data_IF_265390366881
#
_entry.id   IF_265390366881
#
_cell.length_a   1.000
_cell.length_b   1.000
_cell.length_c   1.000
_cell.angle_alpha   90.00
_cell.angle_beta   90.00
_cell.angle_gamma   90.00
#
_symmetry.space_group_name_H-M   'P 1'
#
loop_
_entity.id
_entity.type
_entity.pdbx_description
1 polymer ?
#
# COMPACT_ATOMS: atom_id res chain seq x y z
N UNK A 1 -12.97 -0.01 -19.70
CA UNK A 1 -13.21 -0.19 -18.30
C UNK A 1 -13.03 1.27 -18.02
N UNK A 2 -13.93 1.83 -16.82
CA UNK A 2 -13.94 2.92 -16.34
C UNK A 2 -12.46 3.19 -15.60
N UNK A 3 -11.63 4.48 -16.22
CA UNK A 3 -11.14 4.51 -15.44
C UNK A 3 -11.38 4.86 -14.23
N UNK A 4 -10.60 4.92 -13.31
CA UNK A 4 -11.04 5.61 -11.97
C UNK A 4 -9.52 6.45 -11.58
N UNK A 5 -10.36 7.50 -11.22
CA UNK A 5 -9.66 9.15 -11.15
C UNK A 5 -9.20 9.49 -9.62
N UNK A 6 -8.22 10.22 -9.50
CA UNK A 6 -8.50 10.85 -7.96
C UNK A 6 -8.92 12.57 -8.67
N UNK A 7 -9.82 12.89 -7.40
CA UNK A 7 -9.91 14.45 -7.80
C UNK A 7 -10.39 15.54 -6.35
N UNK A 8 -10.35 16.80 -6.69
CA UNK A 8 -10.48 17.15 -5.55
C UNK A 8 -11.81 17.79 -5.89
N UNK A 9 -12.90 17.93 -5.10
CA UNK A 9 -13.91 18.76 -5.22
C UNK A 9 -13.80 19.90 -4.92
N UNK A 10 -14.08 20.86 -6.09
CA UNK A 10 -13.76 22.48 -6.04
C UNK A 10 -15.03 23.19 -4.45
N UNK A 11 -15.77 22.78 -4.22
CA UNK A 11 -16.38 23.42 -3.56
C UNK A 11 -16.17 23.59 -1.94
N UNK A 12 -15.40 22.24 -1.97
CA UNK A 12 -15.24 21.90 -0.53
C UNK A 12 -13.73 21.76 0.24
N UNK A 13 -12.79 21.89 -1.16
CA UNK A 13 -11.14 21.01 -1.27
C UNK A 13 -11.18 19.34 -1.13
N UNK A 14 -12.56 18.72 -0.66
CA UNK A 14 -12.47 17.72 0.04
C UNK A 14 -11.60 16.30 -1.33
N UNK A 15 -10.67 15.83 -0.89
CA UNK A 15 -10.10 14.45 -2.10
C UNK A 15 -10.52 13.51 -2.20
N UNK A 16 -11.55 13.25 -2.94
CA UNK A 16 -12.18 11.77 -3.76
C UNK A 16 -11.64 11.52 -4.63
N UNK A 17 -12.70 9.91 -5.28
CA UNK A 17 -12.24 9.76 -6.20
C UNK A 17 -13.41 9.82 -7.14
N UNK A 18 -13.55 9.08 -8.78
CA UNK A 18 -14.61 9.38 -9.86
C UNK A 18 -14.21 8.19 -10.64
N UNK A 19 -15.40 7.73 -11.19
CA UNK A 19 -14.77 6.88 -12.33
C UNK A 19 -15.00 7.65 -13.78
N UNK A 20 -14.27 7.59 -14.69
CA UNK A 20 -14.13 8.28 -15.96
C UNK A 20 -14.71 7.08 -16.96
N UNK A 21 -15.85 7.26 -17.41
CA UNK A 21 -15.97 6.52 -18.99
C UNK A 21 -15.76 7.22 -19.54
N UNK A 22 -15.54 6.52 -20.94
CA UNK A 22 -15.27 7.41 -22.50
C UNK A 22 -16.42 6.64 -23.11
N UNK A 23 -17.10 7.47 -23.53
CA UNK A 23 -17.88 6.93 -24.69
C UNK A 23 -18.34 8.07 -26.13
N UNK A 24 -18.28 6.73 -27.21
CA UNK A 24 -18.19 7.76 -28.60
C UNK A 24 -19.22 8.23 -28.57
N UNK A 25 -19.40 10.15 -28.81
CA UNK A 25 -20.04 10.89 -29.06
C UNK A 25 -20.22 10.85 -30.61
N UNK A 26 -20.57 10.48 -31.25
CA UNK A 26 -20.38 10.71 -32.75
C UNK A 26 -18.98 10.99 -33.64
N UNK A 27 -18.97 12.08 -34.57
CA UNK A 27 -17.74 12.08 -34.82
C UNK A 27 -17.53 13.84 -36.00
N UNK A 28 -16.17 14.28 -35.39
CA UNK A 28 -16.14 15.49 -36.51
C UNK A 28 -15.35 15.69 -37.10
N UNK A 29 -15.97 16.52 -38.55
CA UNK A 29 -15.41 16.22 -39.53
C UNK A 29 -13.64 17.27 -39.51
N UNK A 30 -12.93 16.70 -40.37
CA UNK A 30 -11.29 17.23 -40.33
C UNK A 30 -10.80 17.48 -41.81
N UNK A 31 -11.29 18.20 -42.44
CA UNK A 31 -11.49 18.10 -43.74
C UNK A 31 -12.18 16.72 -44.58
N UNK A 32 -11.53 16.18 -45.69
CA UNK A 32 -12.12 14.63 -45.67
C UNK A 32 -12.55 13.90 -44.77
N UNK A 33 -11.97 13.79 -43.61
CA UNK A 33 -11.27 12.57 -42.74
C UNK A 33 -12.51 12.69 -41.48
N UNK A 34 -13.20 11.69 -41.03
CA UNK A 34 -14.36 12.11 -40.00
C UNK A 34 -13.66 10.98 -38.84
N UNK A 35 -13.14 11.87 -37.55
CA UNK A 35 -12.52 11.98 -36.52
C UNK A 35 -13.67 11.42 -35.25
N UNK A 36 -13.41 10.24 -34.87
CA UNK A 36 -14.58 10.13 -33.75
C UNK A 36 -14.31 10.98 -32.83
N UNK A 37 -15.47 11.51 -31.94
CA UNK A 37 -15.80 12.47 -30.66
C UNK A 37 -16.16 11.66 -29.48
N UNK A 38 -15.39 11.95 -28.31
CA UNK A 38 -15.28 10.96 -27.34
C UNK A 38 -15.72 11.99 -26.30
N UNK A 39 -16.71 11.56 -25.53
CA UNK A 39 -17.70 12.09 -24.50
C UNK A 39 -16.90 11.59 -23.21
N UNK A 40 -16.56 12.16 -21.89
CA UNK A 40 -16.16 11.79 -20.99
C UNK A 40 -17.47 12.02 -19.91
N UNK A 41 -17.66 11.22 -19.07
CA UNK A 41 -18.99 10.83 -17.95
C UNK A 41 -18.28 10.32 -16.76
N UNK A 42 -18.50 11.46 -15.45
CA UNK A 42 -17.96 11.34 -14.26
C UNK A 42 -18.53 10.52 -13.46
N UNK A 43 -17.96 9.47 -12.88
CA UNK A 43 -19.30 8.85 -11.99
C UNK A 43 -18.63 8.91 -10.19
N UNK A 44 -19.55 9.33 -9.48
CA UNK A 44 -18.88 8.86 -7.61
C UNK A 44 -18.82 7.86 -7.29
N UNK A 45 -19.99 6.75 -8.23
CA UNK A 45 -19.65 5.46 -7.58
C UNK A 45 -18.96 4.06 -8.42
N UNK A 46 -18.59 3.47 -8.45
CA UNK A 46 -18.29 1.79 -8.91
C UNK A 46 -19.69 1.33 -9.94
N UNK A 47 -20.72 2.08 -9.47
CA UNK A 47 -21.74 1.11 -10.34
C UNK A 47 -22.11 2.24 -10.99
N UNK A 48 -21.82 3.16 -11.36
CA UNK A 48 -21.70 4.09 -12.34
C UNK A 48 -23.36 4.91 -12.30
N UNK A 49 -23.47 4.99 -11.43
CA UNK A 49 -25.28 4.95 -10.79
C UNK A 49 -25.45 6.94 -10.83
N UNK A 50 -24.30 7.45 -10.27
CA UNK A 50 -24.18 8.76 -9.59
C UNK A 50 -22.95 9.34 -10.75
N UNK A 51 -23.65 10.67 -11.63
CA UNK A 51 -22.76 11.28 -12.11
C UNK A 51 -22.13 12.83 -11.18
N UNK A 52 -20.62 12.91 -11.54
CA UNK A 52 -20.17 14.20 -11.43
C UNK A 52 -19.63 15.46 -11.85
N UNK A 53 -20.28 16.67 -12.22
CA UNK A 53 -20.06 17.63 -13.26
C UNK A 53 -18.72 17.78 -13.31
N UNK A 54 -17.72 17.76 -14.82
CA UNK A 54 -15.91 18.36 -14.52
C UNK A 54 -15.72 19.37 -14.38
N UNK A 55 -16.31 20.29 -14.54
CA UNK A 55 -16.53 21.24 -14.46
C UNK A 55 -16.63 21.86 -12.47
N UNK A 56 -16.86 21.02 -11.72
CA UNK A 56 -17.49 20.93 -10.61
C UNK A 56 -15.77 19.93 -9.33
N UNK A 57 -14.99 19.83 -10.65
CA UNK A 57 -13.64 18.82 -9.89
C UNK A 57 -12.54 19.16 -10.74
N UNK A 58 -11.43 19.29 -9.70
CA UNK A 58 -9.81 19.48 -10.11
C UNK A 58 -9.73 17.57 -10.42
N UNK A 59 -8.59 16.71 -11.61
CA UNK A 59 -8.68 15.80 -11.44
C UNK A 59 -7.13 16.25 -11.08
N UNK A 60 -6.45 15.35 -10.26
CA UNK A 60 -5.47 15.57 -9.60
C UNK A 60 -4.79 14.49 -9.53
N UNK A 61 -3.07 14.30 -10.01
CA UNK A 61 -2.55 13.03 -9.83
C UNK A 61 -2.36 12.14 -8.73
N UNK A 62 -2.37 11.00 -9.18
CA UNK A 62 -1.92 10.29 -8.44
C UNK A 62 -0.71 9.96 -7.37
N UNK A 63 -0.54 9.98 -6.17
CA UNK A 63 0.55 9.58 -6.00
C UNK A 63 1.42 8.56 -6.15
N UNK A 64 2.41 7.91 -6.59
CA UNK A 64 3.17 6.61 -7.03
C UNK A 64 2.88 5.62 -6.26
N UNK A 65 2.63 5.56 -4.60
CA UNK A 65 2.05 4.94 -4.14
C UNK A 65 0.64 4.39 -4.01
N UNK A 66 -0.36 5.68 -4.25
CA UNK A 66 -1.66 5.48 -4.43
C UNK A 66 -2.44 4.41 -5.61
N UNK A 67 -1.95 4.60 -6.77
CA UNK A 67 -1.86 3.74 -7.98
C UNK A 67 -2.22 2.51 -7.77
N UNK A 68 -0.97 1.85 -7.14
CA UNK A 68 -0.88 0.41 -6.95
C UNK A 68 -1.81 0.21 -5.82
N UNK A 69 -1.86 0.88 -4.46
CA UNK A 69 -1.93 0.93 -3.06
C UNK A 69 -1.00 0.09 -2.44
N UNK A 70 -1.02 0.17 -1.19
CA UNK A 70 -0.26 -0.36 0.12
C UNK A 70 -0.50 -1.59 0.44
N UNK A 71 -0.28 -3.15 0.46
CA UNK A 71 -0.88 -3.89 0.86
C UNK A 71 -0.06 -4.74 1.92
N UNK A 72 0.75 -3.10 2.79
CA UNK A 72 0.81 -3.47 3.74
C UNK A 72 0.53 -3.01 5.01
N UNK A 73 0.89 -3.19 6.38
CA UNK A 73 0.32 -1.94 7.85
C UNK A 73 0.85 -1.06 7.60
N UNK A 74 0.25 -0.20 8.22
CA UNK A 74 0.17 1.24 8.59
C UNK A 74 1.37 1.50 9.41
N UNK A 75 1.82 0.73 9.81
CA UNK A 75 3.11 0.86 10.78
C UNK A 75 4.23 0.95 10.14
N UNK A 76 4.52 0.29 8.80
CA UNK A 76 5.44 0.33 7.67
C UNK A 76 5.74 1.36 6.77
N UNK A 77 4.21 2.15 6.91
CA UNK A 77 4.53 3.70 5.72
C UNK A 77 5.45 4.04 5.81
N UNK A 78 5.89 4.84 6.94
CA UNK A 78 7.11 5.89 7.33
C UNK A 78 8.24 5.24 6.45
N UNK A 79 8.47 4.01 6.34
CA UNK A 79 9.66 3.56 6.03
C UNK A 79 9.72 3.75 4.49
N UNK A 80 8.59 3.63 3.71
CA UNK A 80 8.52 3.59 2.44
C UNK A 80 8.94 4.96 1.81
N UNK A 81 8.83 6.18 3.06
CA UNK A 81 9.20 7.51 2.16
C UNK A 81 10.15 8.03 1.99
N UNK A 82 11.58 7.20 1.87
CA UNK A 82 12.31 7.58 1.50
C UNK A 82 13.15 6.91 -0.24
N UNK A 83 11.97 5.73 -0.05
CA UNK A 83 12.02 5.95 -1.64
C UNK A 83 11.24 6.69 -2.60
N UNK A 84 9.61 6.64 -1.65
CA UNK A 84 8.86 7.86 -2.81
C UNK A 84 9.52 9.05 -2.92
N UNK A 85 10.23 9.37 -1.96
CA UNK A 85 10.93 10.82 -2.52
C UNK A 85 12.34 10.83 -3.40
N UNK A 86 12.96 9.40 -3.53
CA UNK A 86 13.72 9.24 -4.32
C UNK A 86 13.28 9.07 -5.63
N UNK A 87 12.05 8.37 -5.69
CA UNK A 87 11.19 8.29 -7.28
C UNK A 87 10.72 9.45 -8.00
N UNK A 88 10.23 10.40 -6.84
CA UNK A 88 9.55 11.66 -7.29
C UNK A 88 10.47 12.86 -7.72
N UNK A 89 11.85 12.46 -7.05
CA UNK A 89 13.14 13.25 -7.63
C UNK A 89 13.75 12.41 -8.65
N UNK A 90 13.86 11.40 -9.06
CA UNK A 90 13.87 10.54 -10.07
C UNK A 90 13.55 10.87 -11.76
N UNK A 91 12.21 11.03 -11.46
CA UNK A 91 10.90 10.77 -12.71
C UNK A 91 10.52 12.67 -12.96
N UNK A 92 11.45 13.93 -12.40
CA UNK A 92 11.12 14.62 -12.16
C UNK A 92 11.32 15.26 -13.55
N UNK A 93 12.54 15.35 -14.50
CA UNK A 93 12.48 15.62 -15.56
C UNK A 93 12.54 14.53 -16.58
N UNK A 94 11.72 13.55 -15.90
CA UNK A 94 11.94 12.06 -17.52
C UNK A 94 10.42 12.31 -17.90
N UNK A 95 10.68 11.51 -19.20
CA UNK A 95 9.41 11.02 -20.20
C UNK A 95 8.91 9.97 -19.23
N UNK A 96 7.37 8.95 -19.92
CA UNK A 96 6.77 8.59 -19.40
C UNK A 96 7.50 7.05 -19.39
N UNK A 97 8.07 6.82 -20.47
CA UNK A 97 8.92 6.01 -20.89
C UNK A 97 10.17 5.20 -19.98
N UNK A 98 10.69 6.47 -19.36
CA UNK A 98 11.81 6.48 -18.43
C UNK A 98 11.59 6.93 -17.02
N UNK A 99 10.33 6.80 -16.76
CA UNK A 99 9.90 6.66 -15.58
C UNK A 99 10.20 5.65 -14.47
N UNK A 100 10.77 5.70 -13.13
CA UNK A 100 10.43 4.65 -12.09
C UNK A 100 9.02 4.58 -11.86
N UNK A 101 8.42 3.42 -11.91
CA UNK A 101 7.12 2.87 -11.35
C UNK A 101 6.94 2.05 -10.40
N UNK A 102 6.22 1.83 -9.04
CA UNK A 102 6.05 1.14 -8.43
C UNK A 102 5.15 0.00 -8.79
N UNK A 103 5.14 -0.90 -8.83
CA UNK A 103 4.34 -2.19 -9.36
C UNK A 103 3.11 -2.91 -8.39
N UNK A 104 4.18 -2.83 -7.32
CA UNK A 104 3.83 -3.64 -6.22
C UNK A 104 4.85 -3.03 -4.54
N UNK A 105 3.95 -2.75 -3.55
CA UNK A 105 4.01 -2.88 -2.22
C UNK A 105 3.00 -3.78 -1.10
N UNK A 106 3.73 -5.09 -0.72
CA UNK A 106 3.11 -5.72 0.28
C UNK A 106 3.75 -6.33 1.50
N UNK A 107 2.87 -6.57 2.05
CA UNK A 107 3.73 -7.93 3.17
C UNK A 107 3.96 -9.17 2.57
N UNK A 108 4.72 -10.23 2.70
CA UNK A 108 5.13 -11.07 2.31
C UNK A 108 5.67 -11.88 3.43
N UNK A 109 5.32 -13.02 4.18
CA UNK A 109 5.49 -13.94 5.11
C UNK A 109 6.22 -13.00 6.20
N UNK A 110 5.49 -12.09 6.82
CA UNK A 110 6.10 -10.69 7.64
C UNK A 110 7.23 -10.26 7.36
N UNK A 111 7.33 -10.45 6.47
CA UNK A 111 8.40 -9.42 5.35
C UNK A 111 8.03 -8.29 4.31
N UNK A 112 8.50 -6.79 4.58
CA UNK A 112 8.40 -5.76 3.45
C UNK A 112 8.65 -6.21 1.84
N UNK A 113 7.74 -5.83 0.98
CA UNK A 113 8.64 -6.42 -0.32
C UNK A 113 8.65 -5.61 -1.10
N UNK A 114 9.37 -4.73 -1.82
CA UNK A 114 8.87 -3.38 -3.13
C UNK A 114 9.27 -3.68 -4.53
N UNK A 115 8.22 -3.65 -5.35
CA UNK A 115 8.54 -4.34 -6.43
C UNK A 115 8.30 -2.88 -7.54
N UNK A 116 9.40 -2.71 -8.69
CA UNK A 116 9.56 -1.75 -9.25
C UNK A 116 9.67 -2.12 -11.01
N UNK A 117 9.51 -1.33 -11.49
CA UNK A 117 9.80 -1.98 -13.30
C UNK A 117 11.46 -1.52 -13.28
N UNK A 118 12.07 -1.21 -12.38
CA UNK A 118 13.23 -1.23 -13.32
C UNK A 118 14.07 -0.67 -11.76
N UNK A 119 15.53 -1.33 -11.69
CA UNK A 119 16.17 -0.12 -9.93
C UNK A 119 17.85 -0.20 -10.23
N UNK A 120 17.74 0.68 -9.65
CA UNK A 120 19.25 1.11 -9.59
C UNK A 120 19.80 1.04 -8.42
N UNK A 121 21.26 1.22 -8.19
CA UNK A 121 22.11 0.70 -7.12
C UNK A 121 21.49 1.66 -5.69
N UNK A 122 21.49 3.08 -6.14
CA UNK A 122 20.38 3.94 -5.12
C UNK A 122 19.42 3.65 -4.58
N UNK A 123 17.98 3.08 -5.29
CA UNK A 123 16.79 2.64 -4.69
C UNK A 123 16.47 1.25 -4.37
N UNK A 124 17.82 0.17 -4.85
CA UNK A 124 18.52 -1.24 -4.25
C UNK A 124 18.42 -0.61 -2.55
N UNK A 125 19.63 0.19 -2.18
CA UNK A 125 19.76 0.03 -1.07
C UNK A 125 18.70 0.80 -0.29
N UNK A 126 18.24 1.61 -0.91
CA UNK A 126 16.91 2.21 -0.06
C UNK A 126 15.61 1.21 0.26
N UNK A 127 15.66 0.07 -0.70
CA UNK A 127 14.62 -0.71 -0.54
C UNK A 127 15.01 -2.06 0.65
N UNK A 128 16.80 -2.07 0.50
CA UNK A 128 17.04 -3.41 1.45
C UNK A 128 16.79 -2.62 2.36
N UNK A 129 17.09 -1.04 2.60
CA UNK A 129 17.34 -0.42 4.11
C UNK A 129 15.70 -0.74 4.66
N UNK A 130 14.74 -0.33 3.92
CA UNK A 130 13.52 -0.62 4.37
C UNK A 130 12.91 -1.92 4.86
N UNK A 131 13.29 -2.68 4.13
CA UNK A 131 13.02 -4.05 4.25
C UNK A 131 13.56 -4.71 5.39
N UNK A 132 15.15 -3.89 5.75
CA UNK A 132 15.93 -4.89 6.98
C UNK A 132 15.24 -4.14 7.91
N UNK A 133 14.92 -2.34 8.29
CA UNK A 133 14.00 -1.97 9.15
C UNK A 133 12.86 -2.81 9.36
N UNK A 134 12.22 -2.87 8.71
CA UNK A 134 10.46 -3.77 8.19
C UNK A 134 10.60 -4.61 9.42
N UNK A 135 11.96 -5.62 9.61
CA UNK A 135 11.70 -6.88 10.19
C UNK A 135 11.86 -6.41 11.65
N UNK A 136 12.25 -5.25 12.34
CA UNK A 136 11.84 -4.86 13.27
C UNK A 136 11.42 -3.86 13.57
N UNK A 137 10.24 -3.92 12.82
CA UNK A 137 9.02 -2.78 13.28
C UNK A 137 7.94 -3.53 12.81
N UNK A 138 7.25 -3.26 14.30
CA UNK A 138 5.82 -3.76 14.34
C UNK A 138 4.67 -3.10 12.70
N UNK A 139 4.09 -4.35 12.05
CA UNK A 139 4.15 -3.92 10.85
C UNK A 139 2.30 -2.94 11.08
N UNK A 140 1.42 -3.83 12.37
CA UNK A 140 0.34 -2.60 12.60
C UNK A 140 0.82 -1.80 13.23
N UNK A 141 1.39 -1.09 14.35
CA UNK A 141 1.27 0.02 14.84
C UNK A 141 2.84 1.15 14.82
N UNK A 142 3.78 0.64 14.27
CA UNK A 142 5.02 0.71 13.65
C UNK A 142 6.06 1.25 14.77
N UNK A 143 5.75 0.40 16.68
CA UNK A 143 6.62 -0.11 17.41
C UNK A 143 7.90 -0.75 16.86
N UNK A 144 9.18 -0.41 17.33
CA UNK A 144 10.38 -0.74 17.10
C UNK A 144 10.82 -1.42 18.60
N UNK A 145 9.82 -1.53 19.56
CA UNK A 145 10.14 -2.18 20.86
C UNK A 145 9.62 -3.56 20.83
N UNK A 146 10.16 -4.85 21.37
CA UNK A 146 9.73 -5.93 21.50
C UNK A 146 8.88 -6.60 20.20
N UNK A 147 9.57 -6.36 19.14
CA UNK A 147 9.57 -6.90 17.97
C UNK A 147 9.41 -8.41 17.60
N UNK A 148 8.35 -9.33 17.08
CA UNK A 148 8.70 -10.59 16.70
C UNK A 148 7.82 -11.04 15.13
N UNK A 149 8.25 -12.17 15.35
CA UNK A 149 7.28 -12.71 14.32
C UNK A 149 6.08 -13.66 14.54
N UNK A 150 4.83 -13.73 14.31
CA UNK A 150 3.78 -14.53 14.43
C UNK A 150 4.16 -15.64 13.58
N UNK A 151 3.87 -17.11 13.87
CA UNK A 151 4.89 -18.13 13.50
C UNK A 151 3.72 -19.01 13.00
N UNK A 152 2.23 -19.14 13.29
CA UNK A 152 1.60 -19.81 13.20
C UNK A 152 0.16 -19.54 11.70
N UNK A 153 0.26 -20.18 11.00
CA UNK A 153 -0.84 -19.89 9.85
C UNK A 153 -0.14 -18.37 8.84
N UNK A 154 -0.38 -17.54 8.88
CA UNK A 154 -0.24 -16.45 8.07
C UNK A 154 1.09 -15.87 9.32
N UNK A 155 2.12 -15.38 8.57
CA UNK A 155 3.42 -14.79 8.84
C UNK A 155 3.44 -13.11 8.98
N UNK A 156 3.46 -13.05 10.36
CA UNK A 156 3.42 -11.05 10.36
C UNK A 156 4.62 -10.79 11.55
N UNK A 157 4.75 -9.79 11.25
CA UNK A 157 5.74 -8.91 12.03
C UNK A 157 5.19 -8.00 12.93
N UNK A 158 5.23 -8.51 14.14
CA UNK A 158 4.65 -7.49 15.24
C UNK A 158 5.00 -7.31 16.43
N UNK A 159 5.01 -6.11 17.04
CA UNK A 159 5.56 -6.16 18.60
C UNK A 159 4.29 -7.10 18.91
N UNK A 160 5.10 -7.08 20.74
CA UNK A 160 4.32 -8.19 21.49
C UNK A 160 3.17 -7.89 22.35
N UNK A 161 2.61 -6.25 22.21
CA UNK A 161 1.48 -5.94 22.67
C UNK A 161 0.55 -5.90 21.49
N UNK A 162 0.98 -5.87 20.27
CA UNK A 162 0.09 -5.77 19.17
C UNK A 162 -0.44 -7.43 18.97
N UNK A 163 0.30 -8.38 19.45
CA UNK A 163 0.19 -9.89 19.33
C UNK A 163 -0.95 -10.08 20.44
N UNK A 164 -0.20 -9.76 21.64
CA UNK A 164 -1.26 -9.59 23.00
C UNK A 164 -2.82 -9.30 22.49
N UNK A 165 -2.74 -8.23 22.28
CA UNK A 165 -4.27 -7.81 21.52
C UNK A 165 -4.77 -8.48 20.81
N UNK A 166 -4.18 -9.16 19.66
CA UNK A 166 -4.88 -10.21 18.69
C UNK A 166 -5.28 -11.57 19.27
N UNK A 167 -4.50 -12.38 20.58
CA UNK A 167 -4.54 -13.23 20.98
C UNK A 167 -6.21 -13.03 22.14
N UNK A 168 -6.24 -11.91 22.39
CA UNK A 168 -7.50 -11.47 23.48
C UNK A 168 -8.61 -11.19 22.55
N UNK A 169 -8.27 -10.65 21.54
CA UNK A 169 -9.62 -10.94 20.60
C UNK A 169 -10.54 -11.61 20.42
N UNK A 170 -9.23 -12.37 19.40
CA UNK A 170 -9.21 -14.32 19.28
C UNK A 170 -9.41 -15.28 20.18
N UNK A 171 -9.55 -14.83 21.60
CA UNK A 171 -9.88 -15.84 22.71
C UNK A 171 -8.65 -16.84 22.74
N UNK A 172 -7.67 -16.68 21.89
CA UNK A 172 -6.68 -17.95 21.46
C UNK A 172 -5.22 -17.65 21.84
N UNK A 173 -4.50 -18.58 22.48
CA UNK A 173 -2.99 -18.05 22.57
C UNK A 173 -2.30 -18.06 21.02
N UNK A 174 -1.12 -17.93 21.13
CA UNK A 174 -0.70 -18.18 19.40
C UNK A 174 1.00 -18.19 19.90
N UNK A 175 1.70 -19.05 18.83
CA UNK A 175 2.95 -18.45 18.93
C UNK A 175 3.68 -17.47 18.36
N UNK A 176 4.86 -16.81 19.10
CA UNK A 176 5.48 -15.74 18.61
C UNK A 176 6.68 -15.71 18.79
N UNK A 177 7.75 -15.22 17.90
CA UNK A 177 9.14 -15.27 17.93
C UNK A 177 9.63 -14.16 18.02
N UNK A 178 10.13 -13.93 19.39
CA UNK A 178 10.58 -12.67 19.54
C UNK A 178 12.32 -12.61 18.73
N UNK A 179 12.12 -11.34 18.20
CA UNK A 179 13.65 -11.16 17.36
C UNK A 179 14.64 -10.91 18.60
N UNK A 180 14.98 -9.99 19.34
CA UNK A 180 15.86 -9.70 20.25
C UNK A 180 16.67 -11.13 20.99
N UNK A 181 15.76 -11.93 21.26
CA UNK A 181 16.30 -13.80 22.16
C UNK A 181 16.23 -14.52 20.86
N UNK A 182 15.97 -14.30 19.89
CA UNK A 182 15.29 -15.52 19.01
C UNK A 182 14.47 -17.03 19.51
N UNK A 183 14.28 -16.61 20.50
CA UNK A 183 12.86 -17.06 21.30
C UNK A 183 11.73 -17.53 21.09
N UNK A 184 11.20 -18.65 21.12
CA UNK A 184 9.46 -18.89 21.00
C UNK A 184 8.44 -18.85 21.91
N UNK A 185 7.80 -17.96 21.93
CA UNK A 185 6.59 -17.51 23.31
C UNK A 185 5.35 -18.25 22.86
N UNK A 186 4.28 -19.13 23.69
CA UNK A 186 3.23 -19.01 23.61
C UNK A 186 2.46 -17.36 24.19
N UNK A 187 1.86 -16.87 23.46
CA UNK A 187 1.39 -15.33 23.87
C UNK A 187 -0.22 -15.75 24.25
N UNK A 188 -0.27 -16.00 25.73
CA UNK A 188 -1.61 -16.47 26.25
C UNK A 188 -2.37 -14.88 26.35
N UNK A 189 -3.84 -15.32 26.32
CA UNK A 189 -5.00 -13.69 25.73
C UNK A 189 -4.69 -13.70 27.64
N UNK A 190 -4.93 -13.90 28.29
CA UNK A 190 -5.43 -13.97 29.69
C UNK A 190 -4.36 -13.65 30.88
N UNK A 191 -3.50 -15.20 30.43
CA UNK A 191 -2.26 -15.02 31.45
C UNK A 191 -1.35 -14.50 30.93
N UNK A 192 0.18 -14.60 31.79
CA UNK A 192 1.38 -14.73 31.59
C UNK A 192 1.85 -15.05 30.06
N UNK A 193 2.63 -15.18 29.38
CA UNK A 193 2.90 -15.72 28.66
C UNK A 193 4.25 -16.76 28.70
N UNK A 194 4.42 -17.67 27.93
CA UNK A 194 5.20 -19.08 28.73
C UNK A 194 6.18 -18.89 27.24
N UNK A 195 7.62 -19.53 27.62
CA UNK A 195 8.65 -20.29 26.71
C UNK A 195 8.21 -20.80 25.73
N UNK A 196 7.76 -21.47 24.93
CA UNK A 196 8.07 -22.39 23.67
C UNK A 196 8.81 -23.50 23.67
N UNK A 197 9.11 -24.45 24.67
CA UNK A 197 9.95 -25.31 25.08
C UNK A 197 9.61 -26.57 23.70
N UNK A 198 10.52 -26.63 22.54
CA UNK A 198 10.26 -28.04 21.78
C UNK A 198 10.39 -29.35 23.11
N UNK A 199 9.09 -29.84 23.43
CA UNK A 199 9.52 -31.05 24.23
C UNK A 199 9.44 -32.16 22.67
N UNK A 200 10.41 -32.51 22.44
CA UNK A 200 10.69 -33.48 21.80
C UNK A 200 9.91 -34.31 21.86
N UNK A 201 9.15 -34.86 20.14
CA UNK A 201 8.33 -35.73 20.63
C UNK A 201 9.08 -37.09 19.85
#
# INVERSE_FOLDING_TARGET
MAEKLKIRIKETGKIDYCYDVIERDGFREMGERKIPKFKHTYFKNKELTETINKDDIDIIPWEPYELFGIECGKGWHDLLKPIFDYIEKYNKDKDDEHKMQIFQIKEKWGQLCVYLNFYTDEISKLIDTAEEEASNTCELCGSKENVGMAYEGWLTTECHDCMKKWCQKNERPHRWKRNSDNKIYWINPNTEDELFENKEI
#
